data_IF_202939919554
#
_entry.id   IF_202939919554
#
_cell.length_a   1.000
_cell.length_b   1.000
_cell.length_c   1.000
_cell.angle_alpha   90.00
_cell.angle_beta   90.00
_cell.angle_gamma   90.00
#
_symmetry.space_group_name_H-M   'P 1'
#
loop_
_entity.id
_entity.type
_entity.pdbx_description
1 polymer ?
#
# COMPACT_ATOMS: atom_id res chain seq x y z
N UNK A 1 45.89 25.65 78.89
CA UNK A 1 45.71 25.17 77.63
C UNK A 1 44.98 25.14 76.69
N UNK A 2 45.12 26.09 75.30
CA UNK A 2 44.44 26.72 74.46
C UNK A 2 44.15 25.05 73.73
N UNK A 3 42.88 24.80 73.12
CA UNK A 3 43.07 24.26 72.12
C UNK A 3 42.71 24.90 70.89
N UNK A 4 43.40 25.47 70.17
CA UNK A 4 42.64 26.00 68.82
C UNK A 4 42.24 25.41 67.61
N UNK A 5 41.26 25.35 67.79
CA UNK A 5 40.54 24.16 66.54
C UNK A 5 40.55 24.89 64.99
N UNK A 6 41.53 24.68 64.23
CA UNK A 6 41.52 25.32 62.97
C UNK A 6 40.40 25.04 62.01
N UNK A 7 39.54 25.80 61.57
CA UNK A 7 38.22 25.72 60.93
C UNK A 7 38.88 25.32 59.65
N UNK A 8 39.37 24.27 58.46
CA UNK A 8 39.36 24.22 57.22
C UNK A 8 37.93 24.81 56.26
N UNK A 9 38.42 25.95 56.21
CA UNK A 9 37.19 26.26 54.98
C UNK A 9 37.64 25.36 53.48
N UNK A 10 36.63 24.90 53.65
CA UNK A 10 36.73 24.00 51.90
C UNK A 10 36.19 24.93 50.85
N UNK A 11 37.05 25.50 49.69
CA UNK A 11 36.67 26.43 48.92
C UNK A 11 35.74 25.03 48.07
N UNK A 12 34.72 25.35 48.04
CA UNK A 12 33.93 24.31 47.45
C UNK A 12 33.95 25.22 45.73
N UNK A 13 35.19 24.58 44.95
CA UNK A 13 35.73 24.98 43.55
C UNK A 13 34.36 24.83 42.71
N UNK A 14 33.47 25.61 42.61
CA UNK A 14 31.85 25.52 41.99
C UNK A 14 33.11 25.39 40.14
N UNK A 15 33.30 23.98 39.96
CA UNK A 15 33.51 24.08 38.32
C UNK A 15 32.51 23.96 37.75
N UNK A 16 32.53 25.44 37.02
CA UNK A 16 31.31 25.48 35.91
C UNK A 16 31.98 25.44 34.90
N UNK A 17 31.18 23.79 34.70
CA UNK A 17 31.07 23.15 33.09
C UNK A 17 30.16 24.17 32.71
N UNK A 18 31.36 25.24 31.84
CA UNK A 18 30.37 26.09 30.75
C UNK A 18 29.95 24.67 29.51
N UNK A 19 29.13 24.24 29.55
CA UNK A 19 28.39 23.58 28.40
C UNK A 19 27.92 24.44 28.08
N UNK A 20 28.82 24.74 26.21
CA UNK A 20 28.24 25.95 25.61
C UNK A 20 27.16 25.10 24.90
N UNK A 21 26.13 26.51 25.09
CA UNK A 21 24.53 26.76 24.97
C UNK A 21 24.46 26.80 23.58
N UNK A 22 24.17 25.84 23.03
CA UNK A 22 23.75 25.20 21.63
C UNK A 22 22.80 26.45 21.30
N UNK A 23 23.09 27.00 20.53
CA UNK A 23 21.88 28.06 19.71
C UNK A 23 21.26 27.59 18.75
N UNK A 24 19.97 26.92 18.42
CA UNK A 24 19.51 26.60 17.30
C UNK A 24 18.73 26.83 16.74
N UNK A 25 18.97 27.03 15.06
CA UNK A 25 18.47 28.03 13.77
C UNK A 25 17.59 26.84 13.32
N UNK A 26 16.42 27.54 12.96
CA UNK A 26 16.34 26.84 11.52
C UNK A 26 15.68 27.85 9.88
N UNK A 27 15.81 27.56 8.60
CA UNK A 27 15.77 28.13 7.85
C UNK A 27 15.02 27.16 6.68
N UNK A 28 14.32 27.37 5.96
CA UNK A 28 13.53 26.77 4.55
C UNK A 28 14.61 26.56 3.65
N UNK A 29 14.51 25.81 2.88
CA UNK A 29 15.29 24.81 1.94
C UNK A 29 15.28 26.54 0.53
N UNK A 30 16.86 26.03 0.33
CA UNK A 30 16.68 27.28 -0.69
C UNK A 30 16.64 28.80 -0.41
N UNK A 31 16.60 28.83 0.82
CA UNK A 31 16.56 30.53 1.14
C UNK A 31 18.10 31.10 1.46
N UNK A 32 18.29 31.69 1.59
CA UNK A 32 19.81 32.31 2.35
C UNK A 32 19.77 32.61 3.42
N UNK A 33 20.76 32.58 4.68
CA UNK A 33 21.04 32.37 5.66
C UNK A 33 21.70 33.22 6.34
N UNK A 34 21.72 34.16 7.56
CA UNK A 34 23.41 34.46 8.17
C UNK A 34 23.44 33.71 9.63
N UNK A 35 24.67 33.15 10.11
CA UNK A 35 24.50 32.70 11.19
C UNK A 35 25.44 33.65 11.66
N UNK A 36 24.81 34.34 13.11
CA UNK A 36 25.79 34.95 13.85
C UNK A 36 26.61 34.26 14.51
N UNK A 37 27.62 35.21 14.98
CA UNK A 37 28.64 34.81 16.21
C UNK A 37 28.13 35.18 17.10
N UNK A 38 28.23 34.41 18.34
CA UNK A 38 27.75 35.06 19.66
C UNK A 38 29.18 35.35 20.66
N UNK A 39 30.61 35.66 19.60
CA UNK A 39 31.62 36.08 20.54
C UNK A 39 31.37 37.41 20.60
N UNK A 40 32.39 38.21 21.37
CA UNK A 40 32.34 39.56 22.13
C UNK A 40 33.53 40.03 21.00
N UNK A 41 34.42 39.51 20.74
CA UNK A 41 35.11 40.57 19.85
C UNK A 41 35.07 38.95 18.11
N UNK A 42 34.26 40.13 17.45
CA UNK A 42 33.95 39.55 16.17
C UNK A 42 35.02 39.22 14.80
N UNK A 43 36.03 39.91 15.31
CA UNK A 43 37.17 40.48 14.60
C UNK A 43 37.68 39.31 14.33
N UNK A 44 38.33 39.09 13.21
CA UNK A 44 39.24 37.44 12.43
C UNK A 44 38.08 36.34 13.32
N UNK A 45 37.28 35.96 12.85
CA UNK A 45 36.72 34.90 13.44
C UNK A 45 36.75 33.85 12.50
N UNK A 46 36.83 32.71 12.83
CA UNK A 46 36.83 31.58 11.85
C UNK A 46 35.60 30.39 12.10
N UNK A 47 35.10 29.92 11.21
CA UNK A 47 33.87 29.08 11.06
C UNK A 47 34.53 27.08 10.73
N UNK A 48 34.08 26.75 11.62
CA UNK A 48 33.77 25.16 11.41
C UNK A 48 32.51 24.65 11.43
N UNK A 49 32.51 23.67 10.33
CA UNK A 49 31.39 22.76 10.26
C UNK A 49 31.37 21.61 10.34
N UNK A 50 30.87 20.13 11.54
CA UNK A 50 31.33 19.50 11.68
C UNK A 50 32.56 19.19 11.81
N UNK A 51 33.36 19.90 12.10
CA UNK A 51 34.99 19.39 12.64
C UNK A 51 35.93 20.06 11.10
N UNK A 52 35.51 20.31 9.99
CA UNK A 52 36.15 21.05 8.84
C UNK A 52 35.59 22.63 8.95
N UNK A 53 37.06 23.19 8.56
CA UNK A 53 36.35 24.20 8.24
C UNK A 53 36.00 24.90 7.00
N UNK A 54 34.83 25.62 7.50
CA UNK A 54 33.68 25.88 6.53
C UNK A 54 34.25 27.51 5.42
N UNK A 55 35.26 27.16 5.14
CA UNK A 55 35.89 27.84 3.94
C UNK A 55 35.79 27.08 2.75
N UNK A 56 35.66 26.16 2.89
CA UNK A 56 35.53 24.97 1.38
C UNK A 56 34.62 24.98 0.44
N UNK A 57 33.28 25.70 0.66
CA UNK A 57 32.17 25.97 -0.35
C UNK A 57 31.80 27.24 -0.95
N UNK A 58 31.91 27.07 -2.10
CA UNK A 58 31.45 28.53 -2.76
C UNK A 58 30.19 29.15 -2.18
N UNK A 59 29.21 28.75 -1.16
CA UNK A 59 28.34 29.27 -1.11
C UNK A 59 28.37 29.61 0.00
N UNK A 60 29.39 29.91 1.10
CA UNK A 60 29.59 30.14 1.98
C UNK A 60 30.13 31.84 2.16
N UNK A 61 30.11 32.76 2.65
CA UNK A 61 30.79 34.10 2.43
C UNK A 61 31.12 34.61 4.44
N UNK A 62 31.99 34.63 4.73
CA UNK A 62 32.29 35.13 5.92
C UNK A 62 32.20 37.03 6.17
N UNK A 63 30.83 37.08 6.99
CA UNK A 63 30.91 38.56 6.47
C UNK A 63 32.21 39.61 7.80
N UNK A 64 32.11 40.66 7.29
CA UNK A 64 33.19 41.90 7.98
C UNK A 64 32.52 41.83 9.89
N UNK A 65 31.40 41.42 10.25
CA UNK A 65 30.93 41.50 11.27
C UNK A 65 30.59 39.94 11.70
N UNK A 66 31.46 38.58 11.53
CA UNK A 66 31.63 37.47 11.69
C UNK A 66 30.83 36.70 11.73
N UNK A 67 29.75 37.10 11.61
CA UNK A 67 28.58 36.17 10.73
C UNK A 67 28.54 35.50 9.56
N UNK A 68 28.39 34.47 9.66
CA UNK A 68 28.91 33.64 8.06
C UNK A 68 27.59 33.40 7.75
N UNK A 69 27.48 33.86 6.51
CA UNK A 69 26.38 33.86 4.82
C UNK A 69 26.05 33.04 4.38
N UNK A 70 25.18 31.97 4.40
CA UNK A 70 24.91 30.61 3.54
C UNK A 70 23.79 31.30 2.57
N UNK A 71 24.53 30.87 1.47
CA UNK A 71 23.75 30.95 -0.20
C UNK A 71 22.60 29.80 -0.36
N UNK A 72 21.57 29.72 -1.25
CA UNK A 72 20.99 28.71 -1.12
C UNK A 72 21.09 27.65 -0.23
N UNK A 73 20.59 27.71 0.73
CA UNK A 73 20.88 26.45 1.93
C UNK A 73 20.11 25.19 1.71
N UNK A 74 20.76 24.22 1.38
CA UNK A 74 20.84 22.81 1.51
C UNK A 74 20.29 21.91 2.36
N UNK A 75 19.36 20.82 1.96
CA UNK A 75 19.39 19.66 3.34
C UNK A 75 20.68 19.49 3.91
N UNK A 76 21.87 19.00 3.04
CA UNK A 76 22.94 18.88 3.59
C UNK A 76 23.93 19.53 4.47
N UNK A 77 23.41 20.86 4.45
CA UNK A 77 23.80 21.91 4.84
C UNK A 77 23.18 22.17 6.72
N UNK A 78 22.50 21.25 6.90
CA UNK A 78 22.04 20.67 8.41
C UNK A 78 23.36 20.14 9.42
N UNK A 79 23.60 20.80 10.56
CA UNK A 79 24.62 20.41 11.24
C UNK A 79 24.93 21.77 12.77
N UNK A 80 26.25 20.94 12.93
CA UNK A 80 26.83 22.40 14.26
C UNK A 80 28.12 22.83 13.45
N UNK A 81 27.55 23.98 13.69
CA UNK A 81 28.90 25.65 13.19
C UNK A 81 29.01 26.20 14.22
N UNK A 82 30.37 26.41 14.38
CA UNK A 82 31.01 27.02 15.33
C UNK A 82 32.02 28.06 14.92
N UNK A 83 32.16 29.09 15.85
CA UNK A 83 32.68 29.94 15.31
C UNK A 83 33.60 30.38 16.43
N UNK A 84 34.67 30.55 16.36
CA UNK A 84 36.08 30.72 16.99
C UNK A 84 37.04 31.90 16.21
N UNK A 85 37.74 32.35 17.32
CA UNK A 85 38.78 33.87 16.70
C UNK A 85 40.03 32.77 16.45
N UNK A 86 40.77 33.11 15.16
CA UNK A 86 40.66 32.60 13.99
C UNK A 86 42.68 32.79 14.63
N UNK A 87 42.94 33.38 15.73
CA UNK A 87 44.29 33.55 16.22
C UNK A 87 44.23 32.84 17.63
N UNK A 88 43.32 32.76 18.30
CA UNK A 88 43.41 32.03 19.39
C UNK A 88 43.58 30.02 19.77
N UNK A 89 44.83 29.65 20.19
CA UNK A 89 44.91 28.26 20.47
C UNK A 89 43.80 27.30 21.72
N UNK A 90 42.77 28.99 22.34
CA UNK A 90 42.30 28.70 23.83
C UNK A 90 40.99 27.82 23.14
N UNK A 91 40.87 26.76 23.85
CA UNK A 91 39.59 26.13 23.19
C UNK A 91 38.42 25.82 23.63
N UNK A 92 38.43 27.01 24.74
CA UNK A 92 37.53 27.21 25.79
C UNK A 92 36.33 28.72 25.37
N UNK A 93 36.97 29.50 24.03
CA UNK A 93 36.02 30.43 23.71
C UNK A 93 35.69 30.21 22.33
N UNK A 94 34.77 29.69 22.08
CA UNK A 94 33.93 29.31 21.20
C UNK A 94 32.51 29.50 20.98
N UNK A 95 32.02 29.56 20.24
CA UNK A 95 30.35 30.30 20.39
C UNK A 95 30.07 28.94 19.33
N UNK A 96 28.62 27.90 19.29
CA UNK A 96 27.98 26.57 18.22
C UNK A 96 26.66 27.10 17.95
N UNK A 97 26.26 26.89 17.02
CA UNK A 97 24.75 27.24 16.50
C UNK A 97 24.33 25.86 15.73
N UNK A 98 23.36 25.10 16.09
CA UNK A 98 22.46 24.29 15.20
C UNK A 98 21.99 24.84 14.26
N UNK A 99 22.49 23.89 13.36
CA UNK A 99 21.48 24.28 11.43
C UNK A 99 20.72 23.71 11.70
N UNK A 100 19.36 23.40 11.57
CA UNK A 100 18.15 21.81 11.38
C UNK A 100 17.46 23.06 9.54
N UNK A 101 17.83 22.75 8.91
CA UNK A 101 17.06 22.93 7.64
C UNK A 101 15.66 22.00 7.24
N UNK A 102 14.69 23.20 6.90
CA UNK A 102 13.05 22.77 6.99
C UNK A 102 13.29 22.28 5.36
N UNK A 103 12.42 21.76 4.89
CA UNK A 103 12.28 20.66 3.31
C UNK A 103 10.94 20.41 3.23
N UNK A 104 10.56 20.17 1.90
CA UNK A 104 9.32 19.21 1.44
C UNK A 104 9.54 17.96 2.25
N UNK A 105 8.31 17.35 2.58
CA UNK A 105 8.40 15.95 3.29
C UNK A 105 9.41 14.76 2.33
N UNK A 106 10.15 14.18 3.33
CA UNK A 106 11.49 13.13 2.56
C UNK A 106 10.90 12.37 2.59
N UNK A 107 11.05 11.13 1.74
CA UNK A 107 10.90 9.90 1.38
C UNK A 107 9.95 9.01 1.73
N UNK A 108 9.23 8.36 2.03
CA UNK A 108 8.67 7.36 2.71
C UNK A 108 8.65 6.15 2.16
N UNK A 109 8.66 5.21 3.29
CA UNK A 109 9.10 3.84 3.12
C UNK A 109 7.45 2.83 3.06
N UNK A 110 7.49 2.55 1.98
CA UNK A 110 6.32 2.14 1.21
C UNK A 110 5.78 0.50 1.52
N UNK A 111 4.91 0.05 1.04
CA UNK A 111 4.41 -1.52 1.40
C UNK A 111 3.31 -1.82 0.53
N UNK A 112 2.84 -2.60 -0.42
CA UNK A 112 1.71 -3.10 -1.04
C UNK A 112 1.47 -4.26 -1.08
N UNK A 113 -0.14 -4.57 -0.75
CA UNK A 113 -0.80 -5.70 -0.86
C UNK A 113 -2.02 -5.95 -1.61
N UNK A 114 -1.37 -6.89 -2.36
CA UNK A 114 -2.10 -6.68 -3.81
C UNK A 114 -3.29 -7.73 -3.60
N UNK A 115 -4.31 -7.38 -4.47
CA UNK A 115 -5.51 -8.57 -4.77
C UNK A 115 -5.94 -8.74 -6.19
N UNK A 116 -7.01 -9.56 -6.06
CA UNK A 116 -7.46 -9.59 -7.64
C UNK A 116 -7.75 -8.47 -8.54
N UNK A 117 -8.24 -7.93 -8.02
CA UNK A 117 -8.90 -6.50 -8.73
C UNK A 117 -8.75 -5.48 -7.60
N UNK A 118 -7.95 -5.35 -6.44
CA UNK A 118 -7.90 -4.03 -5.55
C UNK A 118 -6.38 -4.51 -5.41
N UNK A 119 -5.74 -3.73 -4.89
CA UNK A 119 -3.98 -3.01 -4.30
C UNK A 119 -4.26 -2.35 -3.07
N UNK A 120 -3.76 -2.57 -1.78
CA UNK A 120 -3.49 -1.71 -0.61
C UNK A 120 -2.27 -1.63 -0.77
N UNK A 121 -1.88 0.18 -0.63
CA UNK A 121 -1.34 0.26 -0.85
C UNK A 121 -0.99 1.02 0.40
N UNK A 122 0.54 1.16 1.62
CA UNK A 122 0.55 1.14 3.16
C UNK A 122 2.24 2.10 2.96
N UNK A 123 1.79 3.23 4.04
CA UNK A 123 3.29 3.99 3.94
C UNK A 123 3.37 4.83 5.23
N UNK A 124 4.76 4.75 5.97
CA UNK A 124 5.45 4.80 7.14
C UNK A 124 5.74 6.38 6.87
N UNK A 125 5.98 7.51 7.49
CA UNK A 125 5.98 8.69 7.92
C UNK A 125 7.33 8.42 8.80
N UNK A 126 8.89 8.91 8.51
CA UNK A 126 10.31 9.12 9.38
C UNK A 126 10.61 10.46 10.30
N UNK A 127 10.50 11.20 8.73
CA UNK A 127 10.30 12.73 9.13
C UNK A 127 9.44 13.69 8.49
N UNK A 128 8.98 14.58 8.88
CA UNK A 128 8.33 15.27 8.04
C UNK A 128 8.89 17.04 7.15
N UNK A 129 10.33 16.57 7.59
CA UNK A 129 11.45 17.63 7.23
C UNK A 129 10.92 19.40 7.80
N UNK A 130 10.71 19.00 9.10
CA UNK A 130 10.39 20.20 10.11
C UNK A 130 8.87 21.13 9.79
N UNK A 131 8.00 20.44 8.61
CA UNK A 131 6.83 21.06 8.88
C UNK A 131 5.66 19.79 8.99
N UNK A 132 4.47 20.20 9.26
CA UNK A 132 3.47 19.09 9.30
C UNK A 132 2.99 18.65 8.55
N UNK A 133 2.79 17.58 7.83
CA UNK A 133 1.93 16.83 6.56
C UNK A 133 0.75 17.71 6.60
N UNK A 134 0.59 18.16 5.31
CA UNK A 134 -1.13 18.70 5.17
C UNK A 134 -1.95 17.69 4.81
N UNK A 135 -1.36 16.81 3.68
CA UNK A 135 -2.11 16.29 3.01
C UNK A 135 -1.06 14.84 2.41
N UNK A 136 -1.46 13.46 2.25
CA UNK A 136 -0.52 12.43 1.10
C UNK A 136 -1.48 13.01 -0.28
N UNK A 137 -0.38 12.18 -1.29
CA UNK A 137 -1.30 12.32 -2.90
C UNK A 137 -0.71 10.93 -3.56
N UNK A 138 -1.30 10.17 -3.95
CA UNK A 138 -1.03 8.76 -4.59
C UNK A 138 -1.90 8.89 -6.08
N UNK A 139 -0.74 8.06 -7.10
CA UNK A 139 -0.88 7.67 -8.03
C UNK A 139 -0.90 6.26 -8.75
N UNK A 140 -1.21 5.97 -9.83
CA UNK A 140 -0.72 4.37 -9.98
C UNK A 140 -0.66 3.85 -11.88
N UNK A 141 0.11 3.46 -12.47
CA UNK A 141 -0.28 2.66 -13.92
C UNK A 141 0.28 1.61 -13.93
N UNK A 142 0.22 1.32 -15.06
CA UNK A 142 0.64 -0.22 -15.14
C UNK A 142 2.69 -0.25 -15.39
N UNK A 143 3.28 -0.76 -14.81
CA UNK A 143 4.45 -0.93 -14.40
C UNK A 143 5.28 -0.90 -15.87
N UNK A 144 4.81 -1.59 -16.90
CA UNK A 144 5.92 -1.66 -18.15
C UNK A 144 5.00 -0.74 -19.21
N UNK A 145 4.39 0.08 -18.86
CA UNK A 145 3.26 1.58 -19.63
C UNK A 145 3.83 2.80 -19.39
N UNK A 146 4.41 3.36 -20.89
CA UNK A 146 4.34 4.72 -20.99
C UNK A 146 3.52 5.74 -20.82
N UNK A 147 2.33 5.02 -20.22
CA UNK A 147 0.75 5.88 -19.94
C UNK A 147 1.38 6.76 -18.91
N UNK A 148 0.33 8.13 -18.55
CA UNK A 148 0.33 8.88 -17.69
C UNK A 148 -0.39 8.40 -16.49
N UNK A 149 0.22 8.98 -15.33
CA UNK A 149 0.18 8.46 -13.74
C UNK A 149 -1.63 8.51 -13.31
N UNK A 150 -2.32 7.58 -13.78
CA UNK A 150 -3.75 7.54 -13.21
C UNK A 150 -3.70 8.36 -11.52
N UNK A 151 -4.51 9.25 -11.41
CA UNK A 151 -4.72 9.38 -9.56
C UNK A 151 -5.71 8.66 -9.03
N UNK A 152 -4.92 8.31 -7.64
CA UNK A 152 -6.05 7.24 -6.99
C UNK A 152 -6.61 8.48 -5.82
N UNK A 153 -8.11 7.99 -6.10
CA UNK A 153 -9.35 8.92 -5.22
C UNK A 153 -9.15 8.74 -3.95
N UNK A 154 -9.35 9.39 -2.65
CA UNK A 154 -9.27 11.07 -2.57
C UNK A 154 -7.55 11.41 -3.47
N UNK A 155 -7.61 12.36 -4.56
CA UNK A 155 -6.70 12.75 -4.24
C UNK A 155 -5.65 13.49 -3.68
N UNK A 156 -6.42 14.24 -2.17
CA UNK A 156 -5.75 14.58 -1.05
C UNK A 156 -5.91 13.92 0.24
N UNK A 157 -5.46 12.87 0.33
CA UNK A 157 -5.72 12.18 1.53
C UNK A 157 -5.03 12.50 2.80
N UNK A 158 -6.40 11.95 3.94
CA UNK A 158 -5.96 12.52 5.19
C UNK A 158 -4.28 12.67 5.64
N UNK A 159 -3.90 13.85 6.33
CA UNK A 159 -2.47 13.56 6.81
C UNK A 159 -2.08 12.57 8.00
N UNK A 160 -3.49 11.99 9.03
CA UNK A 160 -3.38 10.87 9.45
C UNK A 160 -3.24 9.61 8.89
N UNK A 161 -3.46 9.34 7.86
CA UNK A 161 -3.83 8.24 6.86
C UNK A 161 -2.56 7.29 6.83
N UNK A 162 -2.09 6.21 6.59
CA UNK A 162 -0.99 5.52 6.34
C UNK A 162 -1.38 4.44 5.56
N UNK A 163 -2.74 4.85 4.73
CA UNK A 163 -3.22 3.62 3.68
C UNK A 163 -4.09 4.26 2.52
N UNK A 164 -3.96 3.36 1.70
CA UNK A 164 -5.10 3.82 0.43
C UNK A 164 -5.65 2.24 -0.02
N UNK A 165 -6.51 2.07 -0.61
CA UNK A 165 -7.10 1.02 -1.27
C UNK A 165 -6.86 1.49 -2.28
N UNK A 166 -6.80 1.07 -3.68
CA UNK A 166 -6.79 0.99 -5.06
C UNK A 166 -7.80 0.00 -5.72
N UNK A 167 -8.68 0.37 -6.28
CA UNK A 167 -10.01 -0.15 -6.76
C UNK A 167 -9.73 -0.13 -8.65
N UNK A 168 -10.21 -1.63 -8.96
CA UNK A 168 -10.80 -1.56 -10.29
C UNK A 168 -9.10 -1.85 -11.35
N UNK A 169 -8.64 -2.27 -10.43
CA UNK A 169 -7.78 -2.96 -10.95
C UNK A 169 -7.57 -4.44 -11.90
N UNK A 170 -6.34 -4.55 -12.83
CA UNK A 170 -6.95 -5.77 -13.64
C UNK A 170 -6.32 -6.86 -13.57
N UNK A 171 -6.80 -8.39 -12.98
CA UNK A 171 -5.86 -9.33 -12.11
C UNK A 171 -4.90 -9.92 -12.87
N UNK A 172 -4.08 -10.50 -12.45
CA UNK A 172 -2.86 -10.87 -13.07
C UNK A 172 -1.94 -10.32 -13.53
N UNK A 173 -2.04 -8.84 -13.30
CA UNK A 173 -1.43 -7.28 -14.45
C UNK A 173 -0.32 -6.62 -13.14
N UNK A 174 0.87 -5.94 -13.33
CA UNK A 174 2.02 -5.37 -12.18
C UNK A 174 1.50 -4.02 -12.50
N UNK A 175 1.47 -3.38 -11.26
CA UNK A 175 1.03 -1.92 -11.42
C UNK A 175 2.01 -1.74 -10.77
N UNK A 176 2.86 0.12 -11.00
CA UNK A 176 3.69 0.88 -10.59
C UNK A 176 2.81 1.97 -9.29
N UNK A 177 3.05 1.92 -8.41
CA UNK A 177 1.83 3.04 -7.25
C UNK A 177 2.98 4.01 -6.58
N UNK A 178 2.86 5.08 -6.88
CA UNK A 178 3.42 6.22 -5.88
C UNK A 178 2.66 6.78 -4.97
N UNK A 179 3.45 7.29 -4.08
CA UNK A 179 2.95 8.18 -2.99
C UNK A 179 3.95 9.28 -2.28
N UNK A 180 3.08 10.49 -2.11
CA UNK A 180 4.19 11.42 -1.42
C UNK A 180 3.37 12.41 -0.65
N UNK A 181 4.13 13.09 0.20
CA UNK A 181 3.36 13.63 1.28
C UNK A 181 3.44 15.05 0.86
N UNK A 182 2.73 16.12 0.85
CA UNK A 182 2.74 17.65 0.87
C UNK A 182 2.92 18.60 2.40
N UNK A 183 3.70 19.35 2.50
CA UNK A 183 3.46 20.27 3.77
C UNK A 183 3.90 21.53 3.28
N UNK A 184 4.02 22.72 3.71
CA UNK A 184 4.09 24.48 3.83
C UNK A 184 4.98 24.51 2.52
N UNK A 185 5.83 23.76 2.70
CA UNK A 185 6.99 24.18 1.82
C UNK A 185 6.55 23.25 0.23
N UNK A 186 5.73 22.83 0.09
CA UNK A 186 5.45 22.01 -1.32
C UNK A 186 5.36 20.44 -1.05
N UNK A 187 5.69 19.94 -2.18
CA UNK A 187 5.83 18.64 -2.57
C UNK A 187 6.76 18.05 -2.52
N UNK A 188 6.79 16.82 -1.71
CA UNK A 188 7.84 16.25 -1.01
C UNK A 188 8.41 14.99 -1.82
N UNK A 189 9.40 14.49 -1.45
CA UNK A 189 9.90 13.27 -2.25
C UNK A 189 8.98 11.59 -2.64
N UNK A 190 9.62 11.87 -3.86
CA UNK A 190 7.80 10.68 -4.37
C UNK A 190 8.55 9.10 -4.27
N UNK A 191 8.15 8.17 -3.16
CA UNK A 191 8.22 7.06 -3.11
C UNK A 191 7.40 5.99 -4.02
N UNK A 192 8.02 5.32 -4.73
CA UNK A 192 7.34 3.95 -5.98
C UNK A 192 7.68 3.08 -5.58
N UNK A 193 6.30 2.09 -5.91
CA UNK A 193 6.51 0.80 -5.36
C UNK A 193 5.63 -0.11 -6.33
N UNK A 194 6.18 -1.40 -7.03
CA UNK A 194 5.56 -2.08 -8.02
C UNK A 194 4.55 -3.59 -6.82
N UNK A 195 3.68 -3.73 -7.46
CA UNK A 195 2.81 -4.61 -6.73
C UNK A 195 1.89 -5.36 -8.24
N UNK A 196 2.13 -6.46 -7.81
CA UNK A 196 1.28 -7.25 -9.32
C UNK A 196 -0.18 -8.01 -8.72
N UNK A 197 -1.46 -7.67 -9.13
CA UNK A 197 -2.79 -8.18 -8.84
C UNK A 197 -2.04 -9.63 -9.21
N UNK A 198 -3.23 -10.37 -7.86
CA UNK A 198 -3.41 -11.81 -8.09
C UNK A 198 -4.49 -12.78 -9.54
N UNK A 199 -4.07 -13.64 -9.88
CA UNK A 199 -5.32 -14.36 -11.00
C UNK A 199 -6.54 -14.34 -10.60
N UNK A 200 -7.34 -14.22 -11.22
CA UNK A 200 -9.22 -14.33 -11.15
C UNK A 200 -9.14 -16.15 -11.14
N UNK A 201 -9.06 -16.49 -9.51
CA UNK A 201 -9.42 -18.15 -9.84
C UNK A 201 -10.53 -18.69 -10.14
N UNK A 202 -11.72 -17.49 -10.29
CA UNK A 202 -13.13 -17.42 -10.74
C UNK A 202 -13.62 -19.39 -11.51
N UNK A 203 -12.92 -18.91 -12.68
CA UNK A 203 -13.11 -20.23 -14.15
C UNK A 203 -11.91 -21.42 -13.15
N UNK A 204 -11.51 -21.59 -12.67
CA UNK A 204 -10.58 -22.34 -11.98
C UNK A 204 -11.41 -23.16 -10.91
N UNK A 205 -12.17 -22.58 -10.07
CA UNK A 205 -12.95 -22.99 -8.66
C UNK A 205 -14.07 -23.65 -9.36
N UNK A 206 -14.64 -23.25 -10.25
CA UNK A 206 -15.80 -23.11 -11.12
C UNK A 206 -15.51 -24.49 -11.88
N UNK A 207 -14.51 -24.88 -12.86
CA UNK A 207 -14.04 -26.17 -13.35
C UNK A 207 -13.82 -27.18 -12.57
N UNK A 208 -12.99 -27.13 -10.65
CA UNK A 208 -12.92 -27.85 -9.90
C UNK A 208 -14.21 -28.42 -9.25
N UNK A 209 -15.56 -27.32 -9.12
CA UNK A 209 -16.54 -27.70 -8.47
C UNK A 209 -17.32 -28.39 -9.97
N UNK A 210 -16.94 -28.16 -10.88
CA UNK A 210 -17.88 -29.34 -12.27
C UNK A 210 -17.04 -30.35 -12.52
N UNK A 211 -15.56 -30.72 -11.40
CA UNK A 211 -14.85 -31.48 -12.15
C UNK A 211 -14.97 -32.60 -10.41
N UNK A 212 -15.73 -32.30 -9.52
CA UNK A 212 -15.90 -33.00 -7.94
C UNK A 212 -16.59 -34.10 -8.25
N UNK A 213 -15.64 -35.14 -8.16
CA UNK A 213 -16.35 -36.45 -7.73
C UNK A 213 -16.14 -36.97 -9.18
N UNK A 214 -15.72 -36.31 -10.20
CA UNK A 214 -15.22 -36.90 -11.52
C UNK A 214 -14.06 -38.42 -11.60
N UNK A 215 -13.33 -38.04 -10.47
CA UNK A 215 -12.65 -39.70 -10.07
C UNK A 215 -13.80 -40.51 -8.75
N UNK A 216 -14.78 -40.17 -8.96
CA UNK A 216 -15.30 -41.00 -8.65
C UNK A 216 -16.64 -41.97 -9.10
N UNK A 217 -16.55 -41.24 -10.73
CA UNK A 217 -17.37 -41.66 -11.85
C UNK A 217 -17.22 -42.99 -12.54
N UNK A 218 -17.86 -44.08 -11.85
CA UNK A 218 -17.15 -45.41 -12.48
C UNK A 218 -18.02 -45.55 -13.87
N UNK A 219 -17.61 -45.39 -15.25
CA UNK A 219 -17.83 -45.58 -16.48
C UNK A 219 -18.48 -46.95 -16.56
N UNK A 220 -17.55 -47.39 -15.83
CA UNK A 220 -18.69 -49.42 -15.88
C UNK A 220 -19.92 -49.19 -15.58
N UNK A 221 -20.10 -48.98 -14.26
CA UNK A 221 -21.45 -49.07 -13.28
C UNK A 221 -22.37 -47.74 -14.12
N UNK A 222 -21.83 -46.65 -14.63
CA UNK A 222 -22.90 -46.03 -15.94
C UNK A 222 -23.19 -46.53 -17.05
N UNK A 223 -22.23 -47.10 -17.88
CA UNK A 223 -22.57 -48.04 -19.05
C UNK A 223 -23.73 -49.17 -19.26
N UNK A 224 -23.51 -49.93 -17.74
CA UNK A 224 -24.56 -51.19 -17.14
C UNK A 224 -25.79 -50.51 -17.11
N UNK A 225 -25.91 -49.35 -16.21
CA UNK A 225 -27.20 -48.77 -16.24
C UNK A 225 -27.83 -48.31 -17.28
N UNK A 226 -27.17 -47.42 -18.66
CA UNK A 226 -27.38 -46.88 -19.64
C UNK A 226 -27.61 -48.53 -20.56
N UNK A 227 -26.94 -49.38 -20.54
CA UNK A 227 -27.52 -50.69 -21.10
C UNK A 227 -28.88 -51.17 -20.41
N UNK A 228 -29.24 -51.11 -19.13
CA UNK A 228 -30.57 -51.84 -18.76
C UNK A 228 -31.57 -51.26 -18.94
N UNK A 229 -31.33 -49.47 -18.87
CA UNK A 229 -32.30 -48.79 -19.56
C UNK A 229 -32.85 -49.00 -21.04
N UNK A 230 -31.97 -49.07 -21.87
CA UNK A 230 -31.98 -49.13 -23.48
C UNK A 230 -32.47 -50.87 -23.47
N UNK A 231 -32.20 -51.76 -22.98
CA UNK A 231 -32.83 -53.12 -22.54
C UNK A 231 -34.22 -53.59 -22.33
N UNK A 232 -34.77 -52.28 -21.24
CA UNK A 232 -35.92 -52.54 -21.12
C UNK A 232 -36.83 -51.64 -22.24
N UNK A 233 -36.18 -50.74 -22.49
CA UNK A 233 -36.78 -50.17 -23.97
C UNK A 233 -37.32 -50.79 -24.92
N UNK A 234 -36.36 -51.91 -25.28
CA UNK A 234 -36.33 -52.89 -26.12
C UNK A 234 -37.10 -53.81 -26.23
N UNK A 235 -37.39 -54.23 -24.60
CA UNK A 235 -38.39 -55.67 -24.40
C UNK A 235 -39.52 -54.65 -24.37
N UNK A 236 -40.09 -53.62 -23.71
CA UNK A 236 -40.90 -53.01 -23.37
C UNK A 236 -41.43 -52.88 -25.48
N UNK A 237 -41.07 -52.28 -25.93
CA UNK A 237 -41.15 -52.31 -28.00
C UNK A 237 -41.47 -53.52 -28.54
N UNK A 238 -40.69 -54.89 -28.08
CA UNK A 238 -40.98 -55.65 -28.52
C UNK A 238 -42.27 -56.72 -27.59
N UNK A 239 -42.28 -56.61 -26.80
CA UNK A 239 -43.67 -57.00 -25.94
C UNK A 239 -45.21 -56.11 -26.49
N UNK A 240 -44.96 -55.06 -26.25
CA UNK A 240 -46.12 -53.61 -27.17
C UNK A 240 -46.19 -54.79 -28.76
N UNK A 241 -45.10 -54.57 -29.62
CA UNK A 241 -45.44 -54.93 -31.12
C UNK A 241 -46.25 -56.49 -31.07
N UNK A 242 -45.98 -57.37 -29.92
CA UNK A 242 -46.36 -58.67 -29.72
C UNK A 242 -47.91 -58.60 -29.55
N UNK A 243 -48.22 -57.73 -28.47
CA UNK A 243 -49.24 -57.83 -28.03
C UNK A 243 -50.32 -56.98 -29.11
N UNK A 244 -49.78 -56.10 -30.04
CA UNK A 244 -50.56 -55.41 -30.77
C UNK A 244 -50.37 -56.98 -32.07
N UNK A 245 -49.22 -57.50 -32.47
CA UNK A 245 -49.70 -58.70 -33.16
C UNK A 245 -50.19 -59.92 -32.92
N UNK A 246 -50.60 -60.42 -31.41
CA UNK A 246 -51.92 -61.05 -31.07
C UNK A 246 -52.81 -60.29 -31.15
N UNK A 247 -53.14 -59.34 -30.74
CA UNK A 247 -54.99 -58.31 -30.67
C UNK A 247 -55.11 -58.54 -32.77
N UNK A 248 -53.98 -58.18 -33.28
CA UNK A 248 -54.54 -58.05 -34.90
C UNK A 248 -54.47 -59.81 -35.69
N UNK A 249 -53.90 -60.67 -34.32
CA UNK A 249 -53.96 -61.81 -34.97
C UNK A 249 -55.23 -63.18 -34.38
N UNK A 250 -55.87 -62.48 -33.48
CA UNK A 250 -57.06 -62.86 -32.58
C UNK A 250 -58.36 -63.07 -33.47
N UNK A 251 -58.95 -63.83 -34.48
CA UNK A 251 -59.73 -63.52 -35.48
C UNK A 251 -61.10 -64.01 -35.06
N UNK A 252 -62.25 -62.90 -35.11
CA UNK A 252 -63.61 -62.85 -34.86
C UNK A 252 -63.93 -64.10 -34.22
N UNK A 253 -64.64 -64.35 -32.75
CA UNK A 253 -65.37 -64.70 -31.32
C UNK A 253 -66.54 -63.98 -30.93
N UNK A 254 -66.12 -62.72 -30.92
CA UNK A 254 -66.54 -61.78 -30.12
C UNK A 254 -67.55 -61.02 -30.78
N UNK A 255 -67.98 -61.29 -32.11
CA UNK A 255 -68.45 -60.05 -33.36
C UNK A 255 -69.73 -61.08 -33.52
N UNK A 256 -69.83 -61.89 -33.00
CA UNK A 256 -70.64 -63.34 -33.22
C UNK A 256 -72.31 -62.85 -31.88
N UNK A 257 -71.67 -62.77 -30.99
CA UNK A 257 -72.45 -62.37 -29.79
C UNK A 257 -73.24 -60.52 -29.72
N UNK A 258 -72.61 -60.00 -30.27
CA UNK A 258 -73.10 -58.47 -30.09
C UNK A 258 -74.61 -58.57 -31.59
N UNK A 259 -73.79 -58.92 -32.60
CA UNK A 259 -75.21 -59.52 -33.66
C UNK A 259 -76.38 -60.40 -33.16
N UNK A 260 -76.57 -60.87 -32.11
CA UNK A 260 -77.69 -61.59 -31.60
C UNK A 260 -78.86 -61.16 -30.77
N UNK A 261 -78.08 -59.84 -29.86
CA UNK A 261 -78.86 -59.02 -28.73
C UNK A 261 -79.29 -57.76 -29.26
N UNK A 262 -79.55 -57.34 -29.97
CA UNK A 262 -79.68 -56.20 -30.70
C UNK A 262 -81.22 -56.64 -31.72
N UNK A 263 -82.56 -55.91 -31.98
CA UNK A 263 -83.41 -56.23 -33.10
C UNK A 263 -83.90 -57.59 -33.00
N UNK A 264 -85.28 -58.38 -32.48
CA UNK A 264 -86.70 -57.41 -32.00
C UNK A 264 -87.44 -57.61 -30.75
N UNK A 265 -87.65 -56.48 -30.34
CA UNK A 265 -88.91 -56.43 -29.36
C UNK A 265 -89.63 -55.55 -29.60
N UNK A 266 -90.87 -55.49 -30.52
CA UNK A 266 -91.98 -54.94 -30.27
C UNK A 266 -92.84 -55.69 -29.14
N UNK A 267 -94.01 -54.83 -28.63
CA UNK A 267 -95.34 -55.06 -27.83
C UNK A 267 -94.62 -54.44 -26.70
N UNK A 268 -95.24 -53.33 -25.80
CA UNK A 268 -96.84 -53.10 -25.84
C UNK A 268 -96.26 -51.25 -25.30
N UNK A 269 -97.61 -50.25 -25.32
CA UNK A 269 -98.85 -50.33 -25.32
C UNK A 269 -99.26 -49.11 -25.78
N UNK A 270 -100.35 -48.90 -26.02
CA UNK A 270 -101.64 -47.20 -26.08
C UNK A 270 -101.51 -46.38 -25.35
N UNK A 271 -101.90 -44.70 -25.86
CA UNK A 271 -102.15 -43.97 -25.00
C UNK A 271 -101.25 -42.74 -24.60
#
# INVERSE_FOLDING_TARGET
>A
MLITQALTLSVLHFVLTSGAEIRNISVDLGRNLSLPCSLPDAKNIMWVHEGKEARQVSRLLIQDDGSLFLMEVDRNDSGIYTCLPANSDSPDVKASVGLRVRTPPPLLSLSVHPSTILALVLWTVEDTGGYPIICFTAQYRLANSSEEWKPISPNRISPNSRQIEVYKLEPNTTYAFRVWGINQLGKGDVAEIEGRTLMNNQDLELARHFLEGADKFDTRMWLVAVGVVMGTLVVLGLGTCFLLYQECRAPSETLSKWRSTRTWHHVTSSK
#
